data_IF_016631243593
#
_entry.id   IF_016631243593
#
_cell.length_a   1.000
_cell.length_b   1.000
_cell.length_c   1.000
_cell.angle_alpha   90.00
_cell.angle_beta   90.00
_cell.angle_gamma   90.00
#
_symmetry.space_group_name_H-M   'P 1'
#
loop_
_entity.id
_entity.type
_entity.pdbx_description
1 polymer ?
#
# COMPACT_ATOMS: atom_id res chain seq x y z
N UNK A 1 -1.89 -36.55 -43.33
CA UNK A 1 -3.36 -37.08 -43.04
C UNK A 1 -3.31 -36.30 -41.66
N UNK A 2 -4.37 -35.09 -41.03
CA UNK A 2 -4.85 -34.42 -40.12
C UNK A 2 -3.55 -34.38 -38.69
N UNK A 3 -3.30 -33.37 -39.22
CA UNK A 3 -2.63 -31.87 -38.50
C UNK A 3 -3.41 -31.71 -36.90
N UNK A 4 -4.41 -32.50 -36.50
CA UNK A 4 -5.31 -32.03 -35.14
C UNK A 4 -4.42 -30.94 -34.57
N UNK A 5 -4.67 -29.87 -34.52
CA UNK A 5 -4.17 -28.85 -33.76
C UNK A 5 -5.21 -29.23 -32.31
N UNK A 6 -3.97 -29.26 -31.30
CA UNK A 6 -4.48 -29.66 -30.11
C UNK A 6 -5.23 -28.12 -29.22
N UNK A 7 -6.17 -28.63 -28.77
CA UNK A 7 -6.60 -27.65 -27.73
C UNK A 7 -5.73 -26.24 -27.31
N UNK A 8 -4.73 -26.44 -26.73
CA UNK A 8 -3.63 -25.51 -26.24
C UNK A 8 -3.20 -24.30 -28.06
N UNK A 9 -3.17 -24.90 -29.07
CA UNK A 9 -3.08 -24.00 -29.98
C UNK A 9 -4.35 -23.47 -30.08
N UNK A 10 -5.09 -23.73 -30.22
CA UNK A 10 -6.89 -23.53 -30.16
C UNK A 10 -6.63 -21.83 -29.33
N UNK A 11 -6.57 -22.20 -28.26
CA UNK A 11 -6.23 -21.35 -26.97
C UNK A 11 -5.77 -20.07 -27.23
N UNK A 12 -4.36 -20.41 -27.56
CA UNK A 12 -3.48 -19.13 -28.05
C UNK A 12 -3.66 -18.62 -29.28
N UNK A 13 -4.33 -19.12 -29.84
CA UNK A 13 -5.03 -18.21 -30.95
C UNK A 13 -6.36 -17.13 -30.28
N UNK A 14 -7.32 -17.57 -29.63
CA UNK A 14 -8.45 -16.91 -29.21
C UNK A 14 -7.77 -15.69 -28.23
N UNK A 15 -6.82 -16.08 -27.58
CA UNK A 15 -6.05 -15.21 -26.39
C UNK A 15 -5.80 -13.55 -27.39
N UNK A 16 -5.15 -13.86 -28.47
CA UNK A 16 -4.48 -13.04 -29.62
C UNK A 16 -5.71 -12.16 -29.96
N UNK A 17 -6.90 -12.80 -30.44
CA UNK A 17 -8.26 -12.36 -30.61
C UNK A 17 -9.19 -11.38 -29.96
N UNK A 18 -9.18 -11.49 -28.44
CA UNK A 18 -9.71 -10.74 -27.70
C UNK A 18 -8.97 -10.03 -26.95
N UNK A 19 -7.23 -9.23 -27.87
CA UNK A 19 -6.25 -8.39 -27.66
C UNK A 19 -6.45 -7.65 -27.88
N UNK A 20 -7.15 -7.22 -29.42
CA UNK A 20 -7.14 -5.80 -29.82
C UNK A 20 -8.21 -5.67 -31.02
N UNK A 21 -9.98 -5.38 -29.60
CA UNK A 21 -10.80 -4.35 -30.52
C UNK A 21 -10.77 -2.82 -29.47
N UNK A 22 -10.54 -2.51 -30.01
CA UNK A 22 -10.22 -0.79 -29.50
C UNK A 22 -12.36 0.15 -29.88
N UNK A 23 -13.00 0.21 -28.92
CA UNK A 23 -14.12 1.30 -28.85
C UNK A 23 -13.60 2.29 -28.05
N UNK A 24 -13.24 3.09 -28.72
CA UNK A 24 -13.22 4.42 -27.66
C UNK A 24 -14.29 5.25 -28.94
N UNK A 25 -15.82 5.10 -28.15
CA UNK A 25 -16.25 6.70 -28.03
C UNK A 25 -16.78 7.27 -26.91
N UNK A 26 -16.19 8.25 -26.72
CA UNK A 26 -16.96 9.78 -25.98
C UNK A 26 -17.27 9.51 -24.29
N UNK A 27 -16.79 9.95 -23.62
CA UNK A 27 -16.33 11.49 -23.35
C UNK A 27 -17.07 12.03 -21.99
N UNK A 28 -16.12 12.40 -20.80
CA UNK A 28 -16.59 12.87 -19.68
C UNK A 28 -16.51 12.59 -18.48
N UNK A 29 -15.87 12.60 -17.10
CA UNK A 29 -15.61 12.05 -16.01
C UNK A 29 -16.55 12.79 -15.21
N UNK A 30 -17.65 11.63 -14.07
CA UNK A 30 -17.92 11.57 -12.58
C UNK A 30 -16.81 11.86 -11.80
N UNK A 31 -15.87 13.12 -11.96
CA UNK A 31 -15.03 13.12 -10.38
C UNK A 31 -16.03 13.64 -9.73
N UNK A 32 -16.77 12.70 -8.45
CA UNK A 32 -17.54 12.87 -7.81
C UNK A 32 -17.56 12.02 -6.59
N UNK A 33 -17.20 11.04 -6.42
CA UNK A 33 -16.81 10.08 -4.86
C UNK A 33 -15.93 10.09 -3.78
N UNK A 34 -15.46 11.29 -3.55
CA UNK A 34 -14.82 11.21 -2.41
C UNK A 34 -14.13 10.33 -1.39
N UNK A 35 -13.03 9.83 -1.93
CA UNK A 35 -12.35 8.59 -0.99
C UNK A 35 -12.10 9.10 0.31
N UNK A 36 -13.03 9.21 1.01
CA UNK A 36 -13.18 9.86 2.66
C UNK A 36 -12.53 8.56 3.15
N UNK A 37 -11.42 8.28 3.80
CA UNK A 37 -11.13 7.51 4.73
C UNK A 37 -10.26 6.64 4.39
N UNK A 38 -9.41 6.53 3.82
CA UNK A 38 -8.31 5.93 3.96
C UNK A 38 -7.84 5.52 5.83
N UNK A 39 -8.57 4.46 5.97
CA UNK A 39 -8.08 4.39 7.73
C UNK A 39 -6.33 4.10 7.77
N UNK A 40 -5.92 5.23 8.10
CA UNK A 40 -4.42 5.08 8.09
C UNK A 40 -4.06 3.89 9.30
N UNK A 41 -3.62 2.52 8.94
CA UNK A 41 -2.59 1.70 9.88
C UNK A 41 -1.39 2.60 9.99
N UNK A 42 -1.41 3.24 11.41
CA UNK A 42 -0.19 3.67 11.99
C UNK A 42 0.89 2.73 12.07
N UNK A 43 1.70 3.03 10.68
CA UNK A 43 2.84 1.79 11.48
C UNK A 43 4.20 2.49 11.98
N UNK A 44 4.21 1.61 13.05
CA UNK A 44 5.01 2.26 13.75
C UNK A 44 6.61 1.66 13.53
N UNK A 45 7.19 1.92 12.34
CA UNK A 45 8.31 1.89 11.74
C UNK A 45 9.72 2.47 12.90
N UNK A 46 10.52 1.87 13.50
CA UNK A 46 11.28 2.40 14.34
C UNK A 46 12.90 1.53 13.46
N UNK A 47 13.17 2.73 12.63
CA UNK A 47 14.28 2.11 11.76
C UNK A 47 15.50 2.77 12.38
N UNK A 48 16.21 2.31 13.85
CA UNK A 48 17.50 2.51 13.86
C UNK A 48 17.95 1.71 13.19
N UNK A 49 18.74 2.61 11.70
CA UNK A 49 19.95 1.75 10.99
C UNK A 49 21.32 2.88 11.43
N UNK A 50 21.54 2.68 12.54
CA UNK A 50 23.28 3.30 12.83
C UNK A 50 24.25 3.04 11.86
N UNK A 51 24.09 3.10 10.72
CA UNK A 51 25.24 3.10 10.07
C UNK A 51 26.61 4.25 10.13
N UNK A 52 26.88 3.60 11.01
CA UNK A 52 28.64 4.20 11.38
C UNK A 52 29.68 4.83 10.15
N UNK A 53 29.17 5.86 9.84
CA UNK A 53 30.59 6.21 9.07
C UNK A 53 31.52 7.60 9.91
N UNK A 54 32.00 6.60 10.82
CA UNK A 54 33.00 7.41 11.61
C UNK A 54 34.68 8.13 10.61
N UNK A 55 34.53 9.48 10.73
CA UNK A 55 35.58 10.73 10.57
C UNK A 55 35.16 11.96 10.56
N UNK A 56 35.20 12.05 12.16
CA UNK A 56 34.94 13.77 12.43
C UNK A 56 36.26 13.46 13.06
N UNK A 57 37.29 14.02 12.44
CA UNK A 57 38.70 14.73 12.79
C UNK A 57 38.53 15.55 14.00
N UNK A 58 38.83 14.85 15.19
CA UNK A 58 39.04 15.90 16.36
C UNK A 58 39.59 17.06 16.10
N UNK A 59 39.51 18.45 16.35
CA UNK A 59 40.18 19.58 16.10
C UNK A 59 39.04 20.66 17.32
N UNK A 60 39.58 20.82 18.72
CA UNK A 60 39.13 21.61 19.60
C UNK A 60 40.13 22.72 18.89
N UNK A 61 39.27 23.71 18.89
CA UNK A 61 38.75 24.98 19.36
C UNK A 61 37.99 25.84 19.87
N UNK A 62 37.78 26.48 20.74
CA UNK A 62 36.75 27.47 21.53
C UNK A 62 36.96 28.76 21.01
N UNK A 63 36.43 29.12 20.21
CA UNK A 63 35.99 30.64 19.89
C UNK A 63 34.74 31.10 19.22
N UNK A 64 33.72 31.52 20.05
CA UNK A 64 32.57 32.40 19.79
C UNK A 64 33.07 33.64 18.39
N UNK A 65 32.78 32.95 17.50
CA UNK A 65 32.24 34.64 16.74
C UNK A 65 31.26 33.61 15.05
N UNK A 66 30.23 34.27 14.79
CA UNK A 66 30.09 34.90 13.20
C UNK A 66 30.74 33.34 12.08
N UNK A 67 30.73 32.60 12.79
CA UNK A 67 31.10 31.44 11.29
C UNK A 67 30.35 31.03 10.07
N UNK A 68 29.67 31.60 9.28
CA UNK A 68 29.15 31.38 7.80
C UNK A 68 27.39 30.23 8.45
N UNK A 69 26.40 31.11 7.85
CA UNK A 69 25.40 30.19 6.92
C UNK A 69 26.15 28.87 6.17
N UNK A 70 26.28 27.98 7.29
CA UNK A 70 26.37 26.30 6.83
C UNK A 70 24.88 26.47 6.10
N UNK A 71 24.53 26.19 5.24
CA UNK A 71 23.53 25.94 3.93
C UNK A 71 23.18 24.58 4.86
N UNK A 72 22.20 24.75 6.22
CA UNK A 72 21.77 23.76 6.77
C UNK A 72 20.67 23.23 5.47
N UNK A 73 20.82 22.10 5.30
CA UNK A 73 19.52 21.53 4.24
C UNK A 73 18.23 20.85 5.54
N UNK A 74 18.67 21.95 6.04
CA UNK A 74 17.59 20.96 7.11
C UNK A 74 16.12 22.65 7.86
N UNK A 75 15.36 21.95 8.13
CA UNK A 75 14.30 23.02 9.50
C UNK A 75 14.53 22.34 10.34
N UNK A 76 14.20 22.84 11.54
CA UNK A 76 14.05 22.41 13.02
C UNK A 76 12.71 22.88 13.42
N UNK A 77 12.04 21.90 14.21
CA UNK A 77 10.86 21.62 14.68
C UNK A 77 11.01 22.32 16.29
N UNK A 78 9.96 22.63 16.71
CA UNK A 78 9.77 23.24 17.75
C UNK A 78 10.26 22.17 19.00
N UNK A 79 9.52 20.98 18.51
CA UNK A 79 10.56 19.73 19.76
C UNK A 79 11.83 19.14 19.28
N UNK A 80 12.32 19.87 18.46
CA UNK A 80 13.69 19.30 18.18
C UNK A 80 14.17 18.66 17.16
N UNK A 81 13.20 17.99 16.43
CA UNK A 81 13.19 17.51 15.16
C UNK A 81 13.36 17.90 13.85
N UNK A 82 14.30 17.34 13.24
CA UNK A 82 15.27 17.82 12.12
C UNK A 82 14.82 17.14 11.01
N UNK A 83 14.17 18.17 10.03
CA UNK A 83 13.18 18.04 8.52
C UNK A 83 14.13 17.94 7.54
N UNK A 84 14.39 17.55 6.71
CA UNK A 84 15.23 17.81 5.26
C UNK A 84 14.51 18.74 4.15
N UNK A 85 15.50 19.90 3.98
CA UNK A 85 15.14 20.91 2.96
C UNK A 85 15.34 19.92 1.35
N UNK A 86 16.17 19.06 1.54
CA UNK A 86 16.58 18.52 -0.41
C UNK A 86 15.24 17.31 -0.13
N UNK A 87 14.59 16.92 -0.68
CA UNK A 87 13.88 15.45 -1.01
C UNK A 87 14.48 14.70 -0.97
N UNK A 88 14.46 13.11 -0.68
CA UNK A 88 15.20 12.42 -0.60
C UNK A 88 15.12 11.95 -2.18
N UNK A 89 15.95 11.27 -2.56
CA UNK A 89 16.69 10.96 -3.91
C UNK A 89 15.49 9.67 -4.64
N UNK A 90 15.61 9.99 -5.67
CA UNK A 90 14.47 9.27 -6.11
C UNK A 90 14.71 7.73 -6.45
N UNK A 91 14.80 6.58 -5.82
CA UNK A 91 14.84 5.45 -5.54
C UNK A 91 13.62 4.68 -5.55
N UNK A 92 13.66 3.80 -5.93
CA UNK A 92 12.89 2.44 -5.84
C UNK A 92 12.67 1.67 -4.81
N UNK A 93 11.22 1.53 -4.21
CA UNK A 93 11.01 1.20 -3.07
C UNK A 93 11.71 -0.82 -3.70
N UNK A 94 12.72 -1.43 -2.48
CA UNK A 94 12.94 -2.93 -3.19
C UNK A 94 11.83 -3.64 -3.33
N UNK A 95 11.77 -4.80 -3.71
CA UNK A 95 10.42 -5.53 -4.16
C UNK A 95 9.70 -6.49 -3.16
N UNK A 96 10.64 -6.61 -2.07
CA UNK A 96 10.24 -7.05 -0.82
C UNK A 96 9.98 -6.11 0.56
N UNK A 97 9.96 -4.68 0.14
CA UNK A 97 9.56 -3.77 0.83
C UNK A 97 8.10 -3.63 0.46
N UNK A 98 7.49 -3.96 -1.09
CA UNK A 98 6.26 -4.17 -1.38
C UNK A 98 5.46 -4.16 -0.85
N UNK A 99 4.90 -4.16 -0.06
CA UNK A 99 3.68 -4.99 0.75
C UNK A 99 2.32 -5.07 0.21
N UNK A 100 1.78 -5.60 -0.40
CA UNK A 100 0.60 -6.04 -1.91
C UNK A 100 -0.20 -6.35 -0.40
N UNK A 101 -1.40 -5.62 0.24
CA UNK A 101 -2.53 -6.48 0.31
C UNK A 101 -4.00 -6.16 -0.90
N UNK A 102 -4.00 -7.38 -1.27
CA UNK A 102 -5.52 -7.18 -2.31
C UNK A 102 -6.02 -7.07 -1.47
N UNK A 103 -7.39 -6.66 -1.83
CA UNK A 103 -8.27 -6.28 -1.44
C UNK A 103 -9.34 -7.67 -1.70
N UNK A 104 -10.21 -8.39 -0.67
CA UNK A 104 -10.48 -9.68 -0.75
C UNK A 104 -10.86 -9.94 0.12
N UNK A 105 -11.87 -11.21 0.31
CA UNK A 105 -12.46 -11.91 1.76
C UNK A 105 -10.99 -12.28 2.43
N UNK A 106 -11.16 -12.25 3.65
CA UNK A 106 -9.82 -12.43 4.85
C UNK A 106 -10.53 -13.79 5.16
N UNK A 107 -9.81 -14.61 6.41
CA UNK A 107 -9.97 -15.61 7.06
C UNK A 107 -10.44 -16.71 6.01
N UNK A 108 -11.51 -17.40 7.47
CA UNK A 108 -12.38 -18.36 6.73
C UNK A 108 -13.27 -18.44 5.59
N UNK A 109 -13.82 -16.88 5.39
CA UNK A 109 -14.12 -16.62 4.00
C UNK A 109 -13.37 -16.91 2.82
N UNK A 110 -12.33 -16.69 2.76
CA UNK A 110 -11.30 -16.64 1.94
C UNK A 110 -10.96 -18.22 1.81
N UNK A 111 -10.83 -19.51 2.39
CA UNK A 111 -10.76 -20.48 2.62
C UNK A 111 -12.07 -21.12 1.29
N UNK A 112 -13.32 -20.48 1.12
CA UNK A 112 -14.39 -21.30 0.50
C UNK A 112 -14.35 -20.43 -0.97
N UNK A 113 -13.87 -21.11 -1.74
CA UNK A 113 -14.58 -20.33 -3.36
C UNK A 113 -15.51 -20.00 -3.92
N UNK A 114 -16.69 -20.46 -3.35
CA UNK A 114 -17.99 -20.52 -3.29
C UNK A 114 -18.69 -20.49 -2.23
N UNK A 115 -18.97 -19.41 -2.02
CA UNK A 115 -19.74 -18.77 -0.51
C UNK A 115 -21.26 -18.62 -0.79
N UNK A 116 -22.25 -19.41 -0.35
CA UNK A 116 -23.88 -19.17 -0.08
C UNK A 116 -24.41 -18.26 -0.18
N UNK A 117 -24.89 -16.75 -0.32
CA UNK A 117 -25.51 -15.71 0.55
C UNK A 117 -25.55 -15.92 1.97
N UNK A 118 -26.50 -17.41 2.06
CA UNK A 118 -26.92 -17.64 3.81
C UNK A 118 -25.20 -17.49 4.43
N UNK A 119 -24.52 -18.44 4.15
CA UNK A 119 -22.93 -18.31 4.58
C UNK A 119 -22.56 -17.07 4.55
N UNK A 120 -22.41 -16.45 3.87
CA UNK A 120 -21.97 -14.95 3.65
C UNK A 120 -22.85 -14.14 4.98
N UNK A 121 -24.13 -14.26 4.87
CA UNK A 121 -24.83 -13.48 5.56
C UNK A 121 -24.15 -13.92 7.61
N UNK A 122 -24.44 -15.21 7.79
CA UNK A 122 -24.26 -16.20 9.01
C UNK A 122 -22.65 -15.57 9.40
N UNK A 123 -21.38 -15.50 8.63
CA UNK A 123 -20.21 -15.32 8.34
C UNK A 123 -20.54 -13.59 9.59
N UNK A 124 -21.08 -12.74 8.92
CA UNK A 124 -21.21 -11.30 9.45
C UNK A 124 -21.81 -11.27 10.58
N UNK A 125 -23.00 -12.34 10.85
CA UNK A 125 -23.97 -12.35 11.88
C UNK A 125 -24.00 -13.21 12.58
N UNK A 126 -22.91 -13.52 13.41
CA UNK A 126 -22.44 -14.25 14.32
C UNK A 126 -24.05 -14.82 15.18
N UNK A 127 -23.99 -16.02 16.12
CA UNK A 127 -25.26 -16.88 17.02
C UNK A 127 -25.00 -15.50 18.13
N UNK A 128 -23.60 -15.77 18.65
CA UNK A 128 -22.93 -14.83 19.33
C UNK A 128 -23.67 -13.55 19.23
N UNK A 129 -23.86 -12.81 18.65
CA UNK A 129 -24.16 -10.93 18.24
C UNK A 129 -25.54 -11.37 17.93
N UNK A 130 -26.31 -12.52 17.63
CA UNK A 130 -27.70 -12.05 17.69
C UNK A 130 -28.16 -12.74 18.72
N UNK A 131 -27.55 -13.22 19.68
CA UNK A 131 -28.54 -13.61 20.99
C UNK A 131 -27.46 -12.43 21.96
N UNK A 132 -26.48 -11.58 21.68
CA UNK A 132 -26.72 -10.01 22.23
C UNK A 132 -27.52 -9.27 21.98
N UNK A 133 -28.03 -9.15 20.84
CA UNK A 133 -29.11 -8.14 19.93
C UNK A 133 -30.79 -8.81 20.83
N UNK A 134 -30.28 -10.02 21.13
CA UNK A 134 -31.66 -10.72 21.72
C UNK A 134 -31.59 -9.94 22.98
N UNK A 135 -30.58 -10.18 23.74
CA UNK A 135 -30.80 -10.05 25.37
C UNK A 135 -30.83 -8.09 25.66
N UNK A 136 -30.44 -7.04 24.39
CA UNK A 136 -31.10 -6.00 24.35
C UNK A 136 -31.90 -5.39 24.38
N UNK A 137 -33.00 -6.08 22.98
CA UNK A 137 -34.07 -5.63 23.13
C UNK A 137 -35.47 -6.32 23.46
N UNK A 138 -35.42 -6.75 25.12
CA UNK A 138 -36.44 -7.03 25.71
C UNK A 138 -36.40 -6.24 26.82
#
# INVERSE_FOLDING_TARGET
>A
MDKNLNLQQIQDLLNALDSDENVNEDIFPDASSDLSDAESEISDHNTESEEEAESISENEDSSDSDAQSRNSNAFYGRNRYKWSKVPPSRSRVPAHNIIIHLPGLRGPAQAKNEISPLEAWSSLFTEDIIDLILQHSR
#
